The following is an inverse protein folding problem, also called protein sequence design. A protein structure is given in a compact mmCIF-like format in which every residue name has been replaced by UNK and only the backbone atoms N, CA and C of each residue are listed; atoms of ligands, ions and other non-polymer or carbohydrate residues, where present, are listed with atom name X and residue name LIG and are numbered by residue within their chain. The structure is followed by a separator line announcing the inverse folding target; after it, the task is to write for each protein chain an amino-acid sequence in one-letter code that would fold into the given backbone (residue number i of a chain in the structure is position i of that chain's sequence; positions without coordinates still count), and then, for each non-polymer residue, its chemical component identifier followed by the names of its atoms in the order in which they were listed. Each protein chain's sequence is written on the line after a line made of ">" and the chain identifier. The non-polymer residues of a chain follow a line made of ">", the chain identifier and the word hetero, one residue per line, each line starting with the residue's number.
data_IF_403118941921
#
_entry.id   IF_403118941921
#
_cell.length_a   1.000
_cell.length_b   1.000
_cell.length_c   1.000
_cell.angle_alpha   90.00
_cell.angle_beta   90.00
_cell.angle_gamma   90.00
#
_symmetry.space_group_name_H-M   'P 1'
#
loop_
_entity.id
_entity.type
_entity.pdbx_description
1 polymer ?
#
# COMPACT_ATOMS: atom_id res chain seq x y z
N UNK A 1 2.92 54.18 36.90
CA UNK A 1 1.96 53.37 37.54
C UNK A 1 0.95 52.60 36.28
N UNK A 2 0.66 51.83 35.96
CA UNK A 2 -0.09 51.50 34.57
C UNK A 2 0.94 51.50 33.45
N UNK A 3 1.30 50.50 32.34
CA UNK A 3 1.32 49.00 31.93
C UNK A 3 -0.52 48.94 31.43
N UNK A 4 -0.23 48.85 29.82
CA UNK A 4 -0.33 47.70 29.29
C UNK A 4 0.29 47.31 27.66
N UNK A 5 0.42 46.73 27.01
CA UNK A 5 1.28 46.43 26.10
C UNK A 5 0.36 44.83 25.97
N UNK A 6 -0.15 44.68 24.98
CA UNK A 6 -0.56 43.33 24.97
C UNK A 6 -1.59 43.30 23.30
N UNK A 7 -1.84 43.12 22.11
CA UNK A 7 -0.60 42.48 21.59
C UNK A 7 -1.48 42.05 20.29
N UNK A 8 -0.31 41.80 19.46
CA UNK A 8 -0.29 41.43 17.82
C UNK A 8 -0.91 39.57 18.34
N UNK A 9 -1.92 39.20 17.58
CA UNK A 9 -2.21 37.75 17.00
C UNK A 9 -2.99 37.75 15.67
N UNK A 10 -2.62 37.69 14.53
CA UNK A 10 -2.85 37.19 13.38
C UNK A 10 -2.82 35.76 13.90
N UNK A 11 -4.23 35.36 13.72
CA UNK A 11 -4.65 34.02 13.14
C UNK A 11 -5.95 33.55 12.30
N UNK A 12 -5.52 33.57 11.25
CA UNK A 12 -6.42 33.48 10.54
C UNK A 12 -6.89 31.94 10.51
N UNK A 13 -8.16 31.81 11.70
CA UNK A 13 -8.89 31.00 11.84
C UNK A 13 -9.60 30.40 10.81
N UNK A 14 -8.40 29.56 9.48
CA UNK A 14 -9.18 28.43 8.48
C UNK A 14 -9.74 27.52 8.75
N UNK A 15 -11.15 27.49 9.44
CA UNK A 15 -11.75 25.79 9.78
C UNK A 15 -11.53 25.18 8.79
N UNK A 16 -10.76 23.93 9.67
CA UNK A 16 -10.32 23.31 8.68
C UNK A 16 -10.87 21.76 9.06
N UNK A 17 -12.45 22.17 9.00
CA UNK A 17 -13.61 21.41 9.80
C UNK A 17 -14.01 20.41 8.57
N UNK A 18 -13.76 19.48 7.84
CA UNK A 18 -14.04 18.20 7.45
C UNK A 18 -13.52 17.73 6.10
N UNK A 19 -12.16 17.95 6.15
CA UNK A 19 -11.16 16.93 5.29
C UNK A 19 -11.12 15.47 5.26
N UNK A 20 -11.68 14.97 4.55
CA UNK A 20 -11.77 13.57 4.64
C UNK A 20 -9.81 12.79 4.42
N UNK A 21 -9.02 13.73 3.87
CA UNK A 21 -7.68 13.16 3.36
C UNK A 21 -6.79 13.70 4.90
N UNK A 22 -6.32 12.58 5.65
CA UNK A 22 -5.45 12.83 6.59
C UNK A 22 -4.05 11.50 5.84
N UNK A 23 -2.90 12.83 6.12
CA UNK A 23 -1.88 12.57 5.76
C UNK A 23 -0.82 11.60 6.82
N UNK A 24 0.01 10.37 6.44
CA UNK A 24 0.51 10.08 7.41
C UNK A 24 1.40 10.74 8.05
N UNK A 25 1.37 10.39 9.73
CA UNK A 25 1.80 10.53 10.32
C UNK A 25 3.83 10.78 10.45
N UNK A 26 4.08 9.75 10.21
CA UNK A 26 5.25 8.81 10.05
C UNK A 26 5.73 8.57 8.80
N UNK A 27 7.10 8.84 8.87
CA UNK A 27 7.73 8.58 7.25
C UNK A 27 7.71 7.28 7.05
N UNK A 28 7.47 6.47 8.11
CA UNK A 28 7.22 4.62 7.24
C UNK A 28 5.56 4.65 6.87
N UNK A 29 4.48 5.70 7.12
CA UNK A 29 3.58 5.43 6.07
C UNK A 29 3.80 5.65 5.16
N UNK A 30 4.51 7.20 4.68
CA UNK A 30 5.19 7.22 3.29
C UNK A 30 5.57 6.35 2.53
N UNK A 31 6.34 5.18 3.11
CA UNK A 31 6.86 3.88 2.75
C UNK A 31 5.77 2.53 2.30
N UNK A 32 4.82 2.99 3.09
CA UNK A 32 3.44 1.82 2.95
C UNK A 32 3.23 2.52 1.64
N UNK A 33 2.70 3.75 1.86
CA UNK A 33 1.72 4.02 0.42
C UNK A 33 2.77 3.73 -0.88
N UNK A 34 4.24 4.16 -0.79
CA UNK A 34 5.27 4.02 -2.26
C UNK A 34 4.77 2.21 -2.44
N UNK A 35 5.21 1.81 -1.87
CA UNK A 35 5.21 0.11 -1.65
C UNK A 35 4.06 -0.60 -2.35
N UNK A 36 2.62 0.16 -1.91
CA UNK A 36 1.13 -0.31 -1.99
C UNK A 36 0.70 0.22 -3.88
N UNK A 37 1.07 1.56 -3.51
CA UNK A 37 1.36 2.25 -5.05
C UNK A 37 1.82 1.59 -6.63
N UNK A 38 3.45 1.07 -6.23
CA UNK A 38 4.28 0.65 -6.81
C UNK A 38 3.83 -1.14 -7.03
N UNK A 39 3.51 -1.68 -6.10
CA UNK A 39 2.23 -3.19 -6.06
C UNK A 39 1.29 -3.06 -7.19
N UNK A 40 0.69 -1.99 -6.69
CA UNK A 40 -0.49 -1.61 -7.25
C UNK A 40 -0.30 -1.60 -9.17
N UNK A 41 0.51 -0.78 -9.25
CA UNK A 41 0.96 0.03 -10.73
C UNK A 41 1.85 -1.59 -11.61
N UNK A 42 2.05 -2.47 -10.45
CA UNK A 42 2.75 -3.66 -11.34
C UNK A 42 1.68 -4.70 -11.70
N UNK A 43 1.00 -4.70 -10.39
CA UNK A 43 -0.43 -5.93 -10.89
C UNK A 43 -1.30 -5.15 -12.13
N UNK A 44 -1.62 -4.22 -12.23
CA UNK A 44 -2.30 -3.08 -12.83
C UNK A 44 -1.67 -3.69 -14.33
N UNK A 45 -0.64 -3.07 -14.61
CA UNK A 45 0.25 -3.73 -15.78
C UNK A 45 0.74 -5.02 -16.08
N UNK A 46 0.50 -6.02 -15.38
CA UNK A 46 0.72 -7.41 -15.28
C UNK A 46 -0.70 -7.79 -15.86
N UNK A 47 -1.82 -7.68 -14.93
CA UNK A 47 -3.44 -7.75 -15.37
C UNK A 47 -3.93 -7.20 -16.50
N UNK A 48 -3.05 -6.42 -17.43
CA UNK A 48 -3.70 -5.63 -18.66
C UNK A 48 -2.40 -6.72 -19.99
N UNK A 49 -1.32 -7.29 -19.36
CA UNK A 49 -0.90 -7.78 -20.38
C UNK A 49 -1.00 -9.31 -20.25
N UNK A 50 -1.91 -9.86 -19.34
CA UNK A 50 -2.04 -11.32 -19.07
C UNK A 50 -3.53 -11.57 -19.66
N UNK A 51 -4.31 -10.55 -19.16
CA UNK A 51 -5.61 -10.86 -19.52
C UNK A 51 -5.88 -11.42 -21.30
N UNK A 52 -5.24 -11.49 -22.63
CA UNK A 52 -5.34 -11.90 -23.84
C UNK A 52 -4.99 -12.78 -23.78
N UNK A 53 -4.04 -13.77 -22.70
CA UNK A 53 -3.85 -14.76 -23.14
C UNK A 53 -4.71 -16.20 -21.46
N UNK A 54 -4.65 -15.38 -20.35
CA UNK A 54 -5.09 -16.06 -19.70
C UNK A 54 -6.51 -15.05 -18.24
N UNK A 55 -7.53 -15.18 -19.11
CA UNK A 55 -8.94 -14.08 -18.32
C UNK A 55 -8.52 -13.98 -17.15
N UNK A 56 -8.60 -15.42 -16.29
CA UNK A 56 -9.20 -15.97 -14.66
C UNK A 56 -7.59 -15.19 -14.49
N UNK A 57 -6.44 -15.07 -14.70
CA UNK A 57 -5.26 -14.67 -14.42
C UNK A 57 -5.21 -13.16 -14.39
N UNK A 58 -5.56 -12.76 -15.59
CA UNK A 58 -5.33 -11.30 -16.06
C UNK A 58 -6.71 -10.48 -14.77
N UNK A 59 -7.96 -10.34 -14.68
CA UNK A 59 -8.46 -10.41 -14.02
C UNK A 59 -8.28 -10.30 -12.36
N UNK A 60 -7.76 -11.75 -11.61
CA UNK A 60 -7.39 -11.48 -10.64
C UNK A 60 -5.90 -10.25 -10.19
N UNK A 61 -5.01 -10.15 -11.26
CA UNK A 61 -3.89 -9.25 -11.40
C UNK A 61 -4.30 -7.76 -11.29
N UNK A 62 -5.83 -7.57 -12.26
CA UNK A 62 -6.33 -6.06 -12.20
C UNK A 62 -7.10 -6.26 -10.82
N UNK A 63 -7.92 -7.10 -10.73
CA UNK A 63 -8.73 -6.74 -9.31
C UNK A 63 -7.03 -6.76 -8.02
N UNK A 64 -6.05 -7.51 -8.07
CA UNK A 64 -5.22 -7.17 -7.28
C UNK A 64 -4.83 -5.61 -7.42
N UNK A 65 -4.14 -5.23 -8.88
CA UNK A 65 -3.70 -3.69 -8.91
C UNK A 65 -4.72 -2.91 -7.88
N UNK A 66 -6.07 -3.07 -8.12
CA UNK A 66 -7.05 -2.24 -7.58
C UNK A 66 -7.68 -2.01 -6.46
N UNK A 67 -7.14 -3.13 -5.28
CA UNK A 67 -7.34 -3.58 -4.00
C UNK A 67 -6.31 -3.15 -3.43
N UNK A 68 -4.66 -2.96 -4.00
CA UNK A 68 -3.42 -2.34 -3.69
C UNK A 68 -4.16 -0.51 -3.49
N UNK A 69 -4.49 -0.09 -4.96
CA UNK A 69 -4.57 1.45 -5.00
C UNK A 69 -5.98 2.12 -3.92
N UNK A 70 -6.62 1.08 -4.44
CA UNK A 70 -8.37 1.20 -3.34
C UNK A 70 -7.42 1.26 -2.15
N UNK A 71 -7.09 0.36 -1.08
CA UNK A 71 -6.67 0.23 0.31
C UNK A 71 -5.46 1.71 0.12
N UNK A 72 -4.44 1.75 -0.68
CA UNK A 72 -3.89 3.04 -0.57
C UNK A 72 -4.77 4.37 -0.19
N UNK A 73 -5.86 4.46 -1.35
CA UNK A 73 -7.00 5.42 -1.18
C UNK A 73 -7.89 5.85 0.40
N UNK A 74 -7.93 4.49 0.89
CA UNK A 74 -8.86 4.38 2.05
C UNK A 74 -7.55 4.84 3.51
N UNK A 75 -6.46 4.27 3.39
CA UNK A 75 -5.34 5.05 4.11
C UNK A 75 -5.06 6.30 4.28
N UNK A 76 -5.24 6.76 2.72
CA UNK A 76 -5.14 8.22 3.01
C UNK A 76 -5.87 8.91 3.49
N UNK A 77 -7.34 8.14 4.14
CA UNK A 77 -8.73 9.06 4.93
C UNK A 77 -8.75 9.22 6.32
N UNK A 78 -9.25 9.75 6.93
CA UNK A 78 -9.65 9.13 8.46
C UNK A 78 -10.18 7.95 8.91
N UNK A 79 -10.70 7.38 8.07
CA UNK A 79 -11.53 5.78 8.10
C UNK A 79 -10.62 4.93 8.58
N UNK A 80 -9.02 5.19 8.61
CA UNK A 80 -8.36 4.51 8.18
C UNK A 80 -8.24 3.98 9.81
N UNK A 81 -8.58 2.75 10.50
CA UNK A 81 -8.53 1.60 12.26
C UNK A 81 -7.00 1.16 11.49
N UNK A 82 -6.95 1.39 13.09
CA UNK A 82 -5.32 0.04 13.60
C UNK A 82 -4.96 -1.35 12.61
N UNK A 83 -6.44 -1.73 13.07
CA UNK A 83 -6.68 -3.44 12.34
C UNK A 83 -6.53 -3.29 10.60
N UNK A 84 -7.05 -2.35 10.47
CA UNK A 84 -6.94 -2.28 8.46
C UNK A 84 -5.06 -2.43 8.16
N UNK A 85 -4.16 -2.53 8.89
CA UNK A 85 -3.02 -2.33 8.55
C UNK A 85 -2.32 -4.06 8.81
N UNK A 86 -3.35 -4.54 9.92
CA UNK A 86 -3.23 -6.41 9.65
C UNK A 86 -4.14 -6.73 8.37
N UNK A 87 -5.16 -5.92 7.83
CA UNK A 87 -5.70 -6.30 6.60
C UNK A 87 -4.98 -6.23 5.57
N UNK A 88 -4.01 -5.27 5.48
CA UNK A 88 -3.27 -4.84 4.59
C UNK A 88 -1.77 -5.79 4.48
N UNK A 89 -1.27 -6.41 5.82
CA UNK A 89 -0.26 -7.02 5.69
C UNK A 89 -0.60 -8.56 4.95
N UNK A 90 -2.29 -8.85 5.96
CA UNK A 90 -2.62 -10.29 5.15
C UNK A 90 -2.97 -10.46 3.69
N UNK A 91 -3.12 -9.39 3.06
CA UNK A 91 -3.51 -8.97 1.56
C UNK A 91 -2.53 -9.64 0.94
N UNK A 92 -1.05 -8.47 1.43
CA UNK A 92 0.18 -8.62 0.46
C UNK A 92 0.98 -9.96 0.57
N UNK A 93 0.80 -10.56 2.03
CA UNK A 93 1.32 -11.67 1.81
C UNK A 93 0.35 -13.05 1.55
N UNK A 94 -1.17 -12.42 1.39
CA UNK A 94 -2.07 -13.72 0.66
C UNK A 94 -1.25 -13.54 -0.87
N UNK A 95 -1.36 -12.45 -1.32
CA UNK A 95 -0.62 -12.11 -2.85
C UNK A 95 0.63 -12.65 -3.15
N UNK A 96 1.66 -12.80 -2.39
CA UNK A 96 2.84 -13.37 -2.10
C UNK A 96 2.71 -14.64 -2.30
N UNK A 97 1.76 -15.68 -1.76
CA UNK A 97 1.44 -16.92 -1.18
C UNK A 97 0.70 -17.19 -2.83
N UNK A 98 -0.07 -16.61 -3.17
CA UNK A 98 -1.02 -16.54 -4.38
C UNK A 98 0.02 -17.02 -5.81
N UNK A 99 1.30 -16.03 -6.01
CA UNK A 99 2.19 -16.34 -6.81
C UNK A 99 2.62 -17.51 -6.53
N UNK A 100 3.12 -18.32 -5.60
CA UNK A 100 3.89 -19.45 -5.52
C UNK A 100 2.76 -20.72 -6.42
N UNK A 101 1.21 -20.32 -5.49
CA UNK A 101 0.25 -21.62 -6.46
C UNK A 101 -0.21 -21.45 -7.68
N UNK A 102 0.14 -20.51 -8.13
CA UNK A 102 -0.06 -20.11 -9.92
C UNK A 102 1.23 -20.35 -10.24
N UNK A 103 2.32 -19.98 -10.05
CA UNK A 103 3.53 -19.94 -10.63
C UNK A 103 4.48 -21.38 -10.24
N UNK A 104 4.30 -22.06 -9.00
CA UNK A 104 5.09 -22.83 -8.50
C UNK A 104 5.48 -23.14 -7.69
N UNK A 105 6.15 -23.97 -6.74
CA UNK A 105 6.93 -23.95 -5.20
C UNK A 105 7.95 -23.73 -5.58
N UNK A 106 8.98 -23.14 -4.68
CA UNK A 106 10.42 -22.39 -4.53
C UNK A 106 11.18 -22.04 -5.04
N UNK A 107 12.18 -21.73 -5.90
CA UNK A 107 12.68 -20.61 -6.03
C UNK A 107 12.32 -20.98 -7.59
N UNK A 108 12.27 -21.98 -8.38
CA UNK A 108 11.75 -21.80 -9.73
C UNK A 108 10.44 -21.08 -10.17
N UNK A 109 9.68 -20.73 -9.41
CA UNK A 109 8.57 -19.84 -9.69
C UNK A 109 8.85 -18.49 -10.34
N UNK A 110 10.48 -18.11 -10.22
CA UNK A 110 10.83 -16.57 -10.01
C UNK A 110 11.81 -16.67 -11.82
N UNK A 111 11.68 -18.09 -12.40
CA UNK A 111 12.07 -18.63 -13.83
C UNK A 111 11.12 -18.14 -14.67
N UNK A 112 11.28 -17.42 -15.63
CA UNK A 112 10.49 -17.89 -16.86
C UNK A 112 10.99 -17.89 -18.09
N UNK A 113 10.92 -19.13 -19.07
CA UNK A 113 11.98 -19.00 -20.28
C UNK A 113 13.52 -19.75 -19.74
N UNK A 114 13.54 -20.19 -19.06
CA UNK A 114 15.08 -20.16 -18.46
C UNK A 114 16.00 -19.23 -17.57
N UNK A 115 15.28 -18.18 -17.54
CA UNK A 115 16.01 -17.24 -16.84
C UNK A 115 15.41 -16.10 -15.86
N UNK A 116 15.91 -15.62 -14.77
CA UNK A 116 15.16 -14.67 -13.89
C UNK A 116 14.45 -14.06 -14.39
N UNK A 117 12.84 -14.16 -13.71
CA UNK A 117 11.79 -12.64 -14.34
C UNK A 117 12.02 -11.89 -13.35
N UNK A 118 12.81 -10.46 -13.59
CA UNK A 118 13.21 -9.37 -12.37
C UNK A 118 12.04 -9.00 -12.47
N UNK A 119 10.92 -8.86 -12.96
CA UNK A 119 9.47 -8.14 -12.76
C UNK A 119 9.13 -8.81 -11.33
N UNK A 120 8.78 -10.29 -11.51
CA UNK A 120 8.66 -11.16 -10.70
C UNK A 120 9.15 -11.05 -9.18
N UNK A 121 10.44 -10.98 -9.45
CA UNK A 121 11.45 -10.80 -8.03
C UNK A 121 11.00 -9.49 -7.38
N UNK A 122 10.63 -7.99 -8.55
CA UNK A 122 10.70 -7.30 -7.69
C UNK A 122 9.19 -6.78 -7.26
N UNK A 123 7.78 -7.34 -7.92
CA UNK A 123 6.83 -7.59 -7.02
C UNK A 123 6.76 -7.82 -6.08
N UNK A 124 7.29 -9.33 -5.87
CA UNK A 124 7.13 -9.97 -4.76
C UNK A 124 8.15 -9.14 -3.51
N UNK A 125 9.42 -8.23 -3.86
CA UNK A 125 9.95 -7.78 -3.15
C UNK A 125 9.11 -6.92 -2.19
N UNK A 126 8.44 -5.93 -3.19
CA UNK A 126 8.00 -4.59 -2.58
C UNK A 126 6.28 -5.19 -1.54
N UNK A 127 6.08 -6.33 -2.26
CA UNK A 127 4.99 -6.82 -1.65
C UNK A 127 4.87 -6.87 -0.08
N UNK A 128 6.26 -8.10 -0.06
CA UNK A 128 6.97 -8.62 1.49
C UNK A 128 7.54 -6.95 2.44
N UNK A 129 7.81 -6.25 1.51
CA UNK A 129 8.08 -4.68 1.65
C UNK A 129 6.74 -4.29 2.84
N UNK A 130 5.82 -4.10 2.14
CA UNK A 130 4.93 -3.33 2.48
C UNK A 130 4.41 -4.66 3.67
N UNK A 131 3.98 -5.54 3.38
CA UNK A 131 4.09 -6.63 4.54
C UNK A 131 4.38 -6.15 6.15
N UNK A 132 5.47 -6.22 6.14
CA UNK A 132 6.38 -5.96 7.22
C UNK A 132 6.41 -4.73 7.42
N UNK A 133 6.01 -3.57 6.87
CA UNK A 133 5.91 -1.99 7.07
C UNK A 133 4.48 -2.34 7.64
N UNK A 134 3.10 -2.40 6.88
CA UNK A 134 2.38 -2.22 7.33
C UNK A 134 2.36 -3.56 9.23
N UNK A 135 3.06 -4.16 9.19
CA UNK A 135 3.08 -4.91 10.73
C UNK A 135 3.76 -4.18 11.56
N UNK A 136 4.76 -3.45 10.83
CA UNK A 136 5.69 -2.71 12.16
C UNK A 136 4.36 -1.46 11.98
N UNK A 137 3.82 -0.52 11.54
CA UNK A 137 2.80 0.09 11.91
C UNK A 137 1.66 0.00 12.60
N UNK A 138 1.15 -1.39 12.45
CA UNK A 138 0.34 -1.83 13.59
C UNK A 138 0.96 -1.87 14.87
N UNK A 139 2.14 -2.39 14.95
CA UNK A 139 2.96 -2.79 16.41
C UNK A 139 3.24 -1.38 17.23
N UNK A 140 3.32 -0.14 16.01
CA UNK A 140 3.90 1.04 16.75
C UNK A 140 2.06 1.87 16.86
N UNK A 141 1.09 1.30 16.20
CA UNK A 141 -0.09 2.74 16.61
C UNK A 141 -0.50 1.62 17.81
N UNK A 142 -1.06 2.77 18.75
CA UNK A 142 -0.82 2.04 20.12
C UNK A 142 -2.16 3.35 20.64
N UNK A 143 -3.47 3.06 19.71
CA UNK A 143 -4.65 4.22 19.72
C UNK A 143 -5.08 2.68 21.41
#
# INVERSE_FOLDING_TARGET
>A
MGARSTGVTDETDASDDGSPFEPPARPLGYVAILAAVVTGAIHLLLGANVLGFNRLLGVLFLMNGLGFLGGTGLYLTRHWRREFYLVAAGYAAVTVLAFFAFQGVGVDAFYMRGSLNPMAVVAKAVELVLAAVAVALYAEDTK
#
